data_IF_724182193601
#
_entry.id   IF_724182193601
#
_cell.length_a   1.000
_cell.length_b   1.000
_cell.length_c   1.000
_cell.angle_alpha   90.00
_cell.angle_beta   90.00
_cell.angle_gamma   90.00
#
_symmetry.space_group_name_H-M   'P 1'
#
loop_
_entity.id
_entity.type
_entity.pdbx_description
1 polymer ?
#
# COMPACT_ATOMS: atom_id res chain seq x y z
N UNK A 1 14.35 -25.66 -22.71
CA UNK A 1 13.25 -25.76 -21.64
C UNK A 1 12.11 -25.00 -21.60
N UNK A 2 10.77 -25.85 -21.89
CA UNK A 2 9.53 -24.51 -21.91
C UNK A 2 8.75 -24.06 -20.71
N UNK A 3 9.26 -25.10 -20.05
CA UNK A 3 8.45 -24.29 -18.32
C UNK A 3 9.28 -23.66 -17.67
N UNK A 4 10.86 -23.11 -18.15
CA UNK A 4 12.25 -22.33 -17.46
C UNK A 4 11.28 -21.21 -18.00
N UNK A 5 10.95 -20.73 -19.39
CA UNK A 5 10.99 -19.70 -20.66
C UNK A 5 9.65 -19.15 -19.41
N UNK A 6 8.50 -19.97 -19.11
CA UNK A 6 7.08 -19.46 -18.90
C UNK A 6 7.30 -19.10 -17.68
N UNK A 7 8.04 -19.94 -16.67
CA UNK A 7 8.25 -19.35 -15.35
C UNK A 7 9.09 -17.41 -15.00
N UNK A 8 10.44 -17.42 -16.27
CA UNK A 8 10.62 -16.20 -16.29
C UNK A 8 9.48 -14.93 -17.05
N UNK A 9 8.83 -15.34 -17.60
CA UNK A 9 7.73 -14.65 -17.75
C UNK A 9 6.55 -13.78 -16.70
N UNK A 10 6.30 -14.85 -16.19
CA UNK A 10 5.72 -14.92 -14.79
C UNK A 10 6.30 -13.71 -13.85
N UNK A 11 7.72 -13.96 -13.30
CA UNK A 11 8.27 -13.52 -12.53
C UNK A 11 8.38 -11.56 -13.09
N UNK A 12 8.60 -11.54 -13.97
CA UNK A 12 8.84 -10.43 -15.20
C UNK A 12 7.39 -9.59 -14.89
N UNK A 13 6.34 -10.35 -15.06
CA UNK A 13 4.74 -9.76 -15.02
C UNK A 13 4.80 -9.32 -13.79
N UNK A 14 5.06 -9.92 -12.53
CA UNK A 14 4.96 -9.86 -10.87
C UNK A 14 5.82 -8.29 -10.78
N UNK A 15 7.06 -8.58 -10.98
CA UNK A 15 7.90 -7.52 -10.90
C UNK A 15 7.18 -5.98 -11.26
N UNK A 16 6.78 -6.29 -12.54
CA UNK A 16 6.23 -4.47 -13.09
C UNK A 16 5.39 -4.66 -12.72
N UNK A 17 3.97 -5.62 -12.40
CA UNK A 17 3.26 -5.59 -11.51
C UNK A 17 3.51 -4.86 -9.61
N UNK A 18 4.50 -5.54 -9.17
CA UNK A 18 4.75 -4.46 -8.09
C UNK A 18 5.08 -3.29 -7.86
N UNK A 19 6.00 -2.68 -9.24
CA UNK A 19 6.67 -1.36 -9.09
C UNK A 19 5.23 -0.48 -9.58
N UNK A 20 4.39 -0.94 -10.54
CA UNK A 20 3.25 0.19 -10.62
C UNK A 20 2.40 0.08 -9.09
N UNK A 21 2.13 -1.18 -8.46
CA UNK A 21 1.28 -0.79 -6.92
C UNK A 21 2.43 0.59 -6.36
N UNK A 22 3.27 -0.16 -6.24
CA UNK A 22 4.38 0.55 -5.42
C UNK A 22 4.32 2.18 -5.93
N UNK A 23 4.33 2.65 -7.07
CA UNK A 23 4.59 4.16 -7.73
C UNK A 23 3.58 4.65 -7.04
N UNK A 24 2.16 4.00 -7.22
CA UNK A 24 1.06 4.29 -6.73
C UNK A 24 0.48 4.54 -5.25
N UNK A 25 1.32 3.71 -4.37
CA UNK A 25 1.59 3.74 -2.88
C UNK A 25 1.92 5.05 -2.76
N UNK A 26 3.10 5.41 -3.53
CA UNK A 26 3.94 6.63 -3.21
C UNK A 26 3.35 7.60 -3.55
N UNK A 27 2.77 7.87 -4.85
CA UNK A 27 2.27 8.94 -5.15
C UNK A 27 0.73 9.52 -3.95
N UNK A 28 0.15 8.38 -3.67
CA UNK A 28 -0.65 8.57 -2.70
C UNK A 28 -0.16 9.00 -1.25
N UNK A 29 1.07 8.08 -0.80
CA UNK A 29 1.35 8.60 0.40
C UNK A 29 1.61 10.14 0.31
N UNK A 30 2.73 10.34 -0.72
CA UNK A 30 2.90 12.17 -0.97
C UNK A 30 1.87 13.34 -0.73
N UNK A 31 0.27 13.02 -1.36
CA UNK A 31 -0.19 13.69 -1.59
C UNK A 31 -1.62 13.71 0.35
N UNK A 32 -1.04 12.66 0.49
CA UNK A 32 -1.58 12.68 1.91
C UNK A 32 -0.77 13.38 3.21
N UNK A 33 0.37 12.92 2.90
CA UNK A 33 1.21 14.07 3.47
C UNK A 33 1.72 15.54 3.29
N UNK A 34 1.91 16.01 1.91
CA UNK A 34 0.96 17.36 1.70
C UNK A 34 -0.41 18.08 2.01
N UNK A 35 -1.25 17.43 1.96
CA UNK A 35 -2.30 17.64 2.51
C UNK A 35 -2.23 17.99 4.37
N UNK A 36 -1.82 16.31 4.70
CA UNK A 36 -1.08 17.19 6.38
C UNK A 36 -0.66 18.48 7.26
N UNK A 37 0.46 18.42 5.87
CA UNK A 37 1.21 19.69 6.20
C UNK A 37 0.40 20.72 5.85
N UNK A 38 -0.33 21.27 4.74
CA UNK A 38 -1.44 22.30 4.10
C UNK A 38 -2.24 22.83 5.40
N UNK A 39 -2.77 21.49 5.64
CA UNK A 39 -4.01 21.34 7.38
C UNK A 39 -3.57 22.45 8.48
N UNK A 40 -1.88 21.27 8.70
CA UNK A 40 -1.19 22.05 9.98
C UNK A 40 -0.62 23.33 9.95
N UNK A 41 -0.18 23.66 8.74
CA UNK A 41 0.55 24.78 8.77
C UNK A 41 0.47 26.01 8.29
N UNK A 42 -0.70 25.42 7.18
CA UNK A 42 -1.00 26.57 6.25
C UNK A 42 -3.23 26.97 6.75
N UNK A 43 -3.63 26.23 7.81
CA UNK A 43 -4.93 26.27 7.67
C UNK A 43 -5.61 27.55 8.07
N UNK A 44 -4.86 28.38 8.52
CA UNK A 44 -5.62 30.37 8.75
C UNK A 44 -5.59 30.84 7.16
N UNK A 45 -4.88 30.55 6.34
CA UNK A 45 -4.78 31.12 5.21
C UNK A 45 -5.16 30.01 3.97
N UNK A 46 -5.61 29.12 3.67
CA UNK A 46 -6.24 28.08 3.15
C UNK A 46 -7.53 28.18 2.41
N UNK A 47 -7.81 28.44 1.31
CA UNK A 47 -9.50 28.47 1.05
C UNK A 47 -10.10 26.85 0.92
N UNK A 48 -11.44 26.89 1.53
CA UNK A 48 -12.03 26.30 1.07
C UNK A 48 -12.07 24.76 -0.61
N UNK A 49 -12.08 25.68 -1.28
CA UNK A 49 -11.96 25.29 -2.49
C UNK A 49 -10.53 24.06 -2.92
N UNK A 50 -9.61 24.80 -2.34
CA UNK A 50 -7.95 24.16 -2.44
C UNK A 50 -8.10 23.02 -1.58
N UNK A 51 -8.70 23.10 -0.45
CA UNK A 51 -9.11 21.39 0.45
C UNK A 51 -9.39 20.58 -0.15
N UNK A 52 -10.64 20.84 -0.95
CA UNK A 52 -11.62 20.22 -1.87
C UNK A 52 -10.49 19.73 -3.12
N UNK A 53 -10.11 20.47 -3.72
CA UNK A 53 -8.95 20.22 -4.94
C UNK A 53 -8.35 18.78 -4.36
N UNK A 54 -7.05 19.19 -3.13
CA UNK A 54 -6.34 18.15 -2.87
C UNK A 54 -6.59 17.22 -2.20
N UNK A 55 -8.44 16.97 -1.72
CA UNK A 55 -8.94 15.90 -1.42
C UNK A 55 -9.73 14.73 -2.40
N UNK A 56 -10.08 15.44 -3.68
CA UNK A 56 -10.40 15.07 -4.92
C UNK A 56 -9.24 14.06 -5.26
N UNK A 57 -7.96 14.78 -5.42
CA UNK A 57 -6.74 14.00 -6.03
C UNK A 57 -6.65 12.59 -5.36
N UNK A 58 -6.39 12.97 -3.74
CA UNK A 58 -6.21 11.65 -2.93
C UNK A 58 -6.98 10.64 -3.15
N UNK A 59 -8.83 11.06 -3.35
CA UNK A 59 -9.60 10.02 -4.04
C UNK A 59 -9.33 9.50 -5.34
N UNK A 60 -9.33 10.51 -6.18
CA UNK A 60 -8.67 10.01 -7.44
C UNK A 60 -7.36 9.17 -7.60
N UNK A 61 -5.99 9.42 -6.72
CA UNK A 61 -5.47 7.95 -6.59
C UNK A 61 -5.62 7.07 -5.72
N UNK A 62 -6.47 6.95 -5.52
CA UNK A 62 -7.16 5.97 -3.95
C UNK A 62 -7.14 4.92 -5.13
N UNK A 63 -8.58 6.17 -6.22
CA UNK A 63 -9.89 4.98 -7.05
C UNK A 63 -8.62 4.64 -8.15
N UNK A 64 -7.73 5.00 -8.44
CA UNK A 64 -6.51 4.57 -9.24
C UNK A 64 -5.89 3.40 -8.89
N UNK A 65 -5.39 3.31 -7.69
CA UNK A 65 -4.96 2.26 -7.25
C UNK A 65 -5.90 0.94 -7.12
N UNK A 66 -7.05 1.28 -6.61
CA UNK A 66 -7.92 0.22 -6.54
C UNK A 66 -8.44 -0.44 -8.43
N UNK A 67 -7.97 0.14 -9.19
CA UNK A 67 -8.09 -0.18 -10.18
C UNK A 67 -7.10 -0.99 -10.63
N UNK A 68 -6.10 -0.90 -10.41
CA UNK A 68 -4.63 -1.59 -10.63
C UNK A 68 -4.63 -3.47 -9.44
N UNK A 69 -5.33 -2.85 -8.50
CA UNK A 69 -5.05 -4.03 -7.21
C UNK A 69 -5.93 -5.36 -8.13
N UNK A 70 -7.21 -4.68 -8.84
CA UNK A 70 -8.45 -5.44 -9.44
C UNK A 70 -8.50 -5.95 -10.70
N UNK A 71 -7.31 -5.50 -11.46
CA UNK A 71 -6.90 -5.45 -12.78
C UNK A 71 -6.63 -6.89 -13.23
N UNK A 72 -6.84 -7.49 -14.11
CA UNK A 72 -6.44 -8.91 -14.20
C UNK A 72 -5.13 -9.31 -14.93
N UNK A 73 -4.34 -8.24 -15.42
CA UNK A 73 -3.20 -7.89 -15.72
C UNK A 73 -2.14 -7.63 -14.59
N UNK A 74 -2.59 -7.64 -13.46
CA UNK A 74 -1.95 -8.11 -12.20
C UNK A 74 -1.83 -9.68 -12.10
N UNK A 75 -0.59 -10.14 -12.38
CA UNK A 75 -0.63 -11.56 -11.70
C UNK A 75 -1.51 -11.83 -10.68
N UNK A 76 -2.18 -12.72 -10.26
CA UNK A 76 -2.98 -13.55 -9.31
C UNK A 76 -2.38 -13.27 -7.61
N UNK A 77 -1.97 -12.24 -7.36
CA UNK A 77 -1.18 -11.78 -5.94
C UNK A 77 -1.86 -12.85 -4.86
N UNK A 78 -3.12 -13.09 -4.85
CA UNK A 78 -3.55 -13.86 -3.92
C UNK A 78 -3.55 -15.43 -4.45
N UNK A 79 -2.64 -16.48 -5.20
CA UNK A 79 -2.21 -17.14 -5.03
C UNK A 79 -0.57 -16.82 -4.56
N UNK A 80 -0.36 -16.03 -3.93
CA UNK A 80 1.04 -16.21 -3.29
C UNK A 80 1.24 -16.02 -1.77
N UNK A 81 2.38 -15.88 -1.55
CA UNK A 81 2.28 -15.78 0.26
C UNK A 81 3.23 -15.01 0.50
N UNK A 82 2.90 -13.61 1.29
CA UNK A 82 4.39 -13.27 1.95
C UNK A 82 5.16 -14.18 3.24
N UNK A 83 6.12 -14.38 3.34
CA UNK A 83 6.50 -15.09 4.64
C UNK A 83 8.38 -14.23 4.57
N UNK A 84 8.20 -13.95 6.08
CA UNK A 84 9.65 -13.49 6.06
C UNK A 84 10.57 -14.84 6.01
N UNK A 85 11.61 -14.94 5.40
CA UNK A 85 12.81 -15.81 5.34
C UNK A 85 13.89 -15.51 5.91
N UNK A 86 13.92 -14.22 6.76
CA UNK A 86 14.96 -14.38 7.91
C UNK A 86 14.21 -13.07 8.62
N UNK A 87 14.56 -13.37 9.74
CA UNK A 87 14.52 -12.30 11.38
C UNK A 87 15.99 -12.08 12.03
N UNK A 88 15.72 -10.30 12.20
CA UNK A 88 16.80 -9.74 12.88
C UNK A 88 16.79 -9.24 13.54
N UNK A 89 17.09 -8.91 14.50
CA UNK A 89 17.08 -7.75 15.56
C UNK A 89 17.73 -6.63 15.12
N UNK A 90 18.77 -6.67 14.63
CA UNK A 90 19.90 -5.87 13.91
C UNK A 90 19.25 -4.93 12.82
N UNK A 91 19.89 -3.47 13.20
CA UNK A 91 19.05 -2.62 12.21
C UNK A 91 19.49 -2.65 10.82
N UNK A 92 18.88 -2.82 9.70
CA UNK A 92 19.17 -3.14 8.62
C UNK A 92 18.75 -1.48 7.89
N UNK A 93 20.13 -1.02 7.33
CA UNK A 93 20.51 0.11 6.82
C UNK A 93 19.49 0.17 5.12
N UNK A 94 18.99 -0.74 4.54
CA UNK A 94 19.07 -0.87 3.38
C UNK A 94 17.22 -0.88 3.91
N UNK A 95 17.14 -1.16 4.04
CA UNK A 95 15.39 -1.50 5.03
C UNK A 95 14.93 0.03 5.11
N UNK A 96 16.03 0.46 6.28
CA UNK A 96 15.56 1.67 6.68
C UNK A 96 15.26 3.34 5.62
N UNK A 97 16.08 2.43 4.44
CA UNK A 97 16.17 3.62 3.43
C UNK A 97 15.18 3.40 2.78
N UNK A 98 14.68 2.19 2.07
CA UNK A 98 13.78 2.12 0.80
C UNK A 98 12.12 2.52 2.12
N UNK A 99 12.02 2.52 3.06
CA UNK A 99 11.28 2.45 4.05
C UNK A 99 10.99 4.10 4.49
N UNK A 100 11.91 5.00 4.22
CA UNK A 100 11.68 6.44 4.87
C UNK A 100 12.24 6.32 6.21
N UNK A 101 12.89 5.32 7.22
CA UNK A 101 12.86 5.10 8.51
C UNK A 101 12.01 4.48 9.20
N UNK A 102 10.97 4.09 8.30
CA UNK A 102 9.60 4.17 9.07
C UNK A 102 9.81 2.19 9.61
N UNK A 103 10.67 1.52 8.82
CA UNK A 103 11.18 0.16 9.47
C UNK A 103 11.98 0.08 9.58
N UNK A 104 13.17 0.00 10.68
CA UNK A 104 14.90 -0.29 11.14
C UNK A 104 15.22 -1.67 11.09
N UNK A 105 14.11 -2.53 11.17
CA UNK A 105 14.93 -3.63 12.13
C UNK A 105 13.22 -5.07 11.40
N UNK A 106 13.88 -5.63 11.45
CA UNK A 106 12.58 -6.90 11.07
C UNK A 106 12.77 -8.10 12.13
N UNK A 107 12.40 -7.82 12.99
CA UNK A 107 12.48 -8.61 14.42
C UNK A 107 11.16 -9.43 14.81
N UNK A 108 11.14 -10.46 15.22
CA UNK A 108 10.05 -11.21 16.07
C UNK A 108 9.01 -10.71 16.46
N UNK A 109 9.39 -9.67 17.10
CA UNK A 109 8.47 -8.77 18.38
C UNK A 109 7.41 -7.83 17.06
N UNK A 110 8.09 -7.06 15.88
CA UNK A 110 7.60 -6.18 15.07
C UNK A 110 6.99 -6.92 13.86
N UNK A 111 7.40 -7.89 13.72
CA UNK A 111 6.40 -8.92 12.07
C UNK A 111 5.48 -8.81 12.19
N UNK A 112 5.22 -9.39 13.18
CA UNK A 112 3.37 -9.24 12.88
C UNK A 112 2.70 -8.13 12.83
N UNK A 113 3.54 -6.94 12.93
CA UNK A 113 2.31 -5.71 12.73
C UNK A 113 2.69 -5.45 11.37
N UNK A 114 4.04 -5.54 10.74
CA UNK A 114 4.25 -5.11 9.70
C UNK A 114 3.51 -6.03 8.63
N UNK A 115 3.50 -7.35 8.78
CA UNK A 115 2.62 -8.48 7.81
C UNK A 115 1.35 -8.50 8.56
N UNK A 116 0.42 -7.48 8.94
CA UNK A 116 -0.90 -7.86 9.49
C UNK A 116 -1.73 -7.32 8.69
N UNK A 117 -2.74 -8.54 8.43
CA UNK A 117 -3.72 -8.21 7.21
C UNK A 117 -5.08 -8.10 7.96
N UNK A 118 -5.32 -7.95 8.74
CA UNK A 118 -6.80 -7.92 10.04
C UNK A 118 -7.03 -6.49 9.72
N UNK A 119 -8.25 -6.18 9.02
CA UNK A 119 -8.73 -5.18 9.04
C UNK A 119 -8.98 -4.09 10.69
N UNK A 120 -8.91 -2.88 10.22
CA UNK A 120 -9.13 -1.94 11.49
C UNK A 120 -10.69 -2.58 11.73
N UNK A 121 -10.71 -2.04 13.06
CA UNK A 121 -12.30 -2.47 13.78
C UNK A 121 -13.61 -1.44 13.07
N UNK A 122 -13.26 -0.13 12.64
CA UNK A 122 -14.57 0.37 11.92
C UNK A 122 -14.73 -0.12 10.60
N UNK A 123 -13.76 -0.39 9.66
CA UNK A 123 -13.14 -0.93 8.47
C UNK A 123 -14.45 -2.67 8.70
N UNK A 124 -13.79 -3.03 9.02
CA UNK A 124 -14.60 -4.94 9.78
C UNK A 124 -16.20 -4.40 10.14
N UNK A 125 -16.18 -3.54 11.04
CA UNK A 125 -17.99 -3.35 11.07
C UNK A 125 -18.26 -2.69 10.20
N UNK A 126 -17.74 -2.02 9.41
CA UNK A 126 -18.85 -1.13 7.93
C UNK A 126 -18.92 -2.84 7.13
N UNK A 127 -17.78 -3.57 6.74
CA UNK A 127 -17.92 -4.41 6.39
C UNK A 127 -19.24 -5.60 6.48
N UNK A 128 -19.00 -5.84 7.94
CA UNK A 128 -19.83 -6.79 8.39
C UNK A 128 -21.99 -6.50 8.08
N UNK A 129 -21.59 -4.93 8.53
CA UNK A 129 -22.86 -4.44 7.90
C UNK A 129 -23.43 -3.90 6.37
N UNK A 130 -22.45 -3.61 5.51
CA UNK A 130 -22.61 -3.76 3.81
C UNK A 130 -23.06 -5.91 3.64
N UNK A 131 -22.39 -6.38 4.20
CA UNK A 131 -22.91 -8.31 4.19
C UNK A 131 -24.04 -8.25 5.05
N UNK A 132 -24.25 -7.66 5.59
CA UNK A 132 -25.86 -8.04 6.42
C UNK A 132 -26.92 -7.24 5.72
N UNK A 133 -26.33 -6.16 4.47
CA UNK A 133 -27.44 -5.79 4.05
C UNK A 133 -27.97 -5.86 2.73
N UNK A 134 -26.79 -7.25 2.46
CA UNK A 134 -26.81 -7.53 0.80
C UNK A 134 -27.84 -9.23 1.30
N UNK A 135 -27.72 -9.63 2.38
CA UNK A 135 -28.63 -10.76 2.55
C UNK A 135 -29.95 -10.07 2.77
#
# INVERSE_FOLDING_TARGET
NKQYKMQQREEKQLESALESIIQRVNDLKQSIAAMIFKIENEYETMAWPTLLDNYALISGQLTSLSKVLSHDKCPPLRNLTVLPLMLSPERDEQLAQITEHRVTTFAHDLVPDYLRTKLEPLAETKMLQLEHKAQ
#
